data_IF_241033369951
#
_entry.id   IF_241033369951
#
_cell.length_a   1.000
_cell.length_b   1.000
_cell.length_c   1.000
_cell.angle_alpha   90.00
_cell.angle_beta   90.00
_cell.angle_gamma   90.00
#
_symmetry.space_group_name_H-M   'P 1'
#
loop_
_entity.id
_entity.type
_entity.pdbx_description
1 polymer ?
#
# COMPACT_ATOMS: atom_id res chain seq x y z
N UNK A 1 11.93 -36.55 -13.27
CA UNK A 1 10.18 -36.33 -14.50
C UNK A 1 9.62 -34.79 -13.55
N UNK A 2 8.94 -33.76 -14.85
CA UNK A 2 8.86 -32.87 -14.24
C UNK A 2 7.03 -33.10 -14.15
N UNK A 3 5.92 -32.86 -13.37
CA UNK A 3 4.96 -33.31 -12.94
C UNK A 3 4.02 -32.11 -14.07
N UNK A 4 3.33 -33.19 -15.31
CA UNK A 4 2.83 -32.33 -15.97
C UNK A 4 1.47 -31.08 -15.99
N UNK A 5 1.06 -31.73 -14.90
CA UNK A 5 -0.10 -30.58 -13.86
C UNK A 5 -0.02 -29.12 -13.47
N UNK A 6 2.10 -29.63 -12.78
CA UNK A 6 2.35 -28.02 -12.70
C UNK A 6 3.00 -27.62 -13.97
N UNK A 7 3.03 -27.47 -15.05
CA UNK A 7 3.25 -27.07 -16.03
C UNK A 7 2.02 -26.52 -16.87
N UNK A 8 0.72 -27.17 -16.68
CA UNK A 8 -0.72 -26.53 -17.38
C UNK A 8 -0.99 -25.79 -16.11
N UNK A 9 -0.94 -26.11 -14.64
CA UNK A 9 -1.43 -24.57 -14.08
C UNK A 9 -0.81 -23.44 -13.98
N UNK A 10 0.56 -23.71 -14.30
CA UNK A 10 1.33 -22.19 -14.49
C UNK A 10 0.61 -21.59 -15.94
N UNK A 11 0.60 -22.19 -16.90
CA UNK A 11 0.10 -21.46 -18.36
C UNK A 11 -1.12 -21.23 -17.95
N UNK A 12 -2.66 -21.76 -17.80
CA UNK A 12 -3.60 -21.41 -16.87
C UNK A 12 -3.34 -20.31 -16.23
N UNK A 13 -2.68 -20.13 -15.34
CA UNK A 13 -1.99 -18.99 -14.21
C UNK A 13 -1.83 -17.78 -15.07
N UNK A 14 -1.00 -18.07 -16.13
CA UNK A 14 -0.15 -16.70 -17.20
C UNK A 14 -1.30 -16.35 -17.85
N UNK A 15 -2.61 -16.94 -18.70
CA UNK A 15 -3.76 -16.76 -19.38
C UNK A 15 -4.40 -16.11 -18.14
N UNK A 16 -4.66 -16.27 -17.18
CA UNK A 16 -5.47 -15.90 -16.59
C UNK A 16 -5.08 -14.20 -15.56
N UNK A 17 -3.61 -13.96 -15.82
CA UNK A 17 -2.68 -12.88 -15.50
C UNK A 17 -3.12 -12.34 -16.66
N UNK A 18 -2.81 -12.62 -17.57
CA UNK A 18 -3.00 -11.59 -18.77
C UNK A 18 -4.28 -11.03 -19.37
N UNK A 19 -4.98 -11.84 -19.30
CA UNK A 19 -6.68 -11.76 -19.07
C UNK A 19 -6.99 -10.62 -18.20
N UNK A 20 -6.37 -10.61 -16.76
CA UNK A 20 -6.94 -9.74 -15.80
C UNK A 20 -5.94 -7.77 -16.30
N UNK A 21 -4.88 -8.37 -17.26
CA UNK A 21 -4.55 -6.95 -17.67
C UNK A 21 -5.24 -6.57 -18.68
N UNK A 22 -5.66 -7.20 -19.64
CA UNK A 22 -6.39 -6.74 -20.72
C UNK A 22 -7.69 -6.10 -20.54
N UNK A 23 -8.53 -6.46 -19.72
CA UNK A 23 -9.77 -6.72 -18.98
C UNK A 23 -9.46 -5.32 -18.08
N UNK A 24 -8.26 -5.08 -17.24
CA UNK A 24 -8.06 -3.57 -16.49
C UNK A 24 -8.08 -2.60 -17.41
N UNK A 25 -6.92 -2.67 -18.33
CA UNK A 25 -6.87 -1.59 -19.15
C UNK A 25 -7.83 -1.19 -20.13
N UNK A 26 -8.85 -2.19 -20.70
CA UNK A 26 -10.03 -1.36 -21.15
C UNK A 26 -10.68 -0.98 -20.57
N UNK A 27 -11.43 -1.56 -19.52
CA UNK A 27 -12.49 -1.15 -18.50
C UNK A 27 -12.17 -1.46 -16.90
N UNK A 28 -11.38 -0.79 -16.11
CA UNK A 28 -11.05 -0.66 -14.56
C UNK A 28 -12.56 -0.23 -13.71
N UNK A 29 -13.58 -0.39 -14.31
CA UNK A 29 -15.01 -0.67 -13.83
C UNK A 29 -15.19 -2.32 -14.01
N UNK A 30 -15.41 -2.52 -14.92
CA UNK A 30 -15.40 -4.11 -15.68
C UNK A 30 -14.57 -5.43 -14.50
N UNK A 31 -12.93 -4.50 -14.75
CA UNK A 31 -12.02 -5.28 -13.76
C UNK A 31 -12.60 -5.23 -12.34
N UNK A 32 -12.68 -4.39 -11.88
CA UNK A 32 -13.08 -4.46 -10.04
C UNK A 32 -14.27 -4.82 -9.76
N UNK A 33 -15.73 -4.86 -11.01
CA UNK A 33 -16.70 -5.78 -10.76
C UNK A 33 -16.59 -7.38 -10.63
N UNK A 34 -15.34 -8.19 -11.39
CA UNK A 34 -14.73 -9.23 -12.03
C UNK A 34 -14.23 -9.82 -10.36
N UNK A 35 -13.81 -9.19 -9.96
CA UNK A 35 -12.52 -9.06 -8.56
C UNK A 35 -13.67 -9.42 -7.54
N UNK A 36 -14.45 -8.34 -7.42
CA UNK A 36 -15.39 -8.13 -6.51
C UNK A 36 -16.46 -9.40 -6.22
N UNK A 37 -16.61 -9.90 -7.34
CA UNK A 37 -17.73 -10.75 -7.48
C UNK A 37 -16.68 -12.47 -7.30
N UNK A 38 -15.20 -12.20 -7.71
CA UNK A 38 -14.31 -13.34 -6.90
C UNK A 38 -14.17 -13.45 -5.81
N UNK A 39 -13.92 -12.47 -5.24
CA UNK A 39 -13.96 -12.39 -3.50
C UNK A 39 -15.31 -12.56 -3.01
N UNK A 40 -15.63 -11.62 -3.34
CA UNK A 40 -17.39 -11.60 -2.21
C UNK A 40 -18.27 -12.76 -2.49
N UNK A 41 -18.48 -13.20 -3.86
CA UNK A 41 -19.20 -14.53 -4.66
C UNK A 41 -20.30 -13.57 -5.15
N UNK A 42 -20.46 -12.42 -4.60
CA UNK A 42 -21.76 -11.39 -4.93
C UNK A 42 -21.36 -10.74 -5.87
N UNK A 43 -22.76 -9.94 -7.32
CA UNK A 43 -22.71 -9.02 -7.76
C UNK A 43 -21.78 -7.71 -7.50
N UNK A 44 -21.46 -6.98 -7.92
CA UNK A 44 -20.77 -5.97 -7.67
C UNK A 44 -22.01 -4.63 -8.54
N UNK A 45 -23.01 -3.87 -7.30
CA UNK A 45 -23.73 -3.54 -8.11
C UNK A 45 -23.12 -1.62 -7.66
N UNK A 46 -22.63 -0.87 -8.59
CA UNK A 46 -22.10 0.57 -8.30
C UNK A 46 -23.26 1.50 -8.78
N UNK A 47 -24.74 1.07 -9.16
CA UNK A 47 -25.64 2.26 -9.71
C UNK A 47 -26.88 2.19 -8.90
N UNK A 48 -27.55 2.20 -7.94
CA UNK A 48 -26.88 2.69 -6.49
C UNK A 48 -26.22 1.67 -5.53
N UNK A 49 -25.03 1.72 -4.61
CA UNK A 49 -24.44 0.66 -4.21
C UNK A 49 -25.01 0.66 -2.82
N UNK A 50 -25.17 -0.46 -2.54
CA UNK A 50 -26.16 -0.78 -1.57
C UNK A 50 -25.35 -1.65 -0.14
N UNK A 51 -23.87 -2.19 -0.63
CA UNK A 51 -23.63 -2.81 0.53
C UNK A 51 -22.21 -1.86 0.98
N UNK A 52 -21.42 -1.82 2.10
CA UNK A 52 -20.63 -1.33 2.27
C UNK A 52 -19.10 -1.56 1.20
N UNK A 53 -18.76 -2.56 1.37
CA UNK A 53 -17.77 -3.31 0.22
C UNK A 53 -18.29 -2.18 -1.28
N UNK A 54 -19.42 -2.84 -1.93
CA UNK A 54 -19.71 -1.87 -2.97
C UNK A 54 -19.52 -0.03 -2.48
N UNK A 55 -20.26 0.48 -1.67
CA UNK A 55 -19.79 1.89 -1.53
C UNK A 55 -18.48 2.06 -1.37
N UNK A 56 -17.45 1.08 -1.04
CA UNK A 56 -15.87 1.47 -1.40
C UNK A 56 -15.38 1.42 -2.61
N UNK A 57 -16.15 0.04 -3.52
CA UNK A 57 -15.65 0.60 -5.00
C UNK A 57 -16.15 1.35 -5.66
N UNK A 58 -17.01 1.94 -5.46
CA UNK A 58 -17.94 3.33 -6.02
C UNK A 58 -17.37 4.64 -5.71
N UNK A 59 -16.67 4.60 -4.51
CA UNK A 59 -15.94 5.54 -3.76
C UNK A 59 -14.31 6.07 -4.83
N UNK A 60 -14.07 4.55 -4.46
CA UNK A 60 -12.40 4.38 -5.71
C UNK A 60 -12.20 4.61 -7.15
N UNK A 61 -13.25 4.41 -7.69
CA UNK A 61 -13.58 4.53 -9.17
C UNK A 61 -14.00 5.83 -9.30
N UNK A 62 -14.99 6.57 -8.49
CA UNK A 62 -15.56 7.49 -9.22
C UNK A 62 -15.63 8.79 -8.40
N UNK A 63 -15.14 8.66 -7.04
CA UNK A 63 -15.31 10.01 -6.42
C UNK A 63 -13.66 10.45 -5.55
N UNK A 64 -12.88 9.35 -5.18
CA UNK A 64 -11.50 9.55 -4.74
C UNK A 64 -10.61 10.01 -6.12
N UNK A 65 -10.77 9.72 -7.49
CA UNK A 65 -9.97 10.05 -8.51
C UNK A 65 -10.22 11.74 -8.23
N UNK A 66 -11.24 12.52 -8.30
CA UNK A 66 -11.30 13.67 -8.77
C UNK A 66 -11.27 14.83 -6.97
N UNK A 67 -10.65 13.81 -5.93
CA UNK A 67 -11.06 14.62 -4.63
C UNK A 67 -8.97 14.37 -4.27
N UNK A 68 -8.58 15.91 -4.37
CA UNK A 68 -6.77 15.84 -3.71
C UNK A 68 -6.48 15.50 -2.69
N UNK A 69 -7.43 15.75 -1.60
CA UNK A 69 -7.35 15.95 -0.40
C UNK A 69 -6.76 13.85 0.20
N UNK A 70 -7.92 13.25 -1.26
CA UNK A 70 -7.65 11.70 -0.69
C UNK A 70 -6.42 11.05 -1.04
N UNK A 71 -5.58 11.96 -2.46
CA UNK A 71 -4.21 11.45 -2.19
C UNK A 71 -3.40 12.61 -1.75
N UNK A 72 -3.70 13.45 -0.65
CA UNK A 72 -2.80 13.78 -0.26
C UNK A 72 -2.47 13.18 1.23
N UNK A 73 -4.03 12.66 1.88
CA UNK A 73 -4.18 12.01 2.84
C UNK A 73 -3.38 9.99 2.52
N UNK A 74 -3.24 9.63 1.53
CA UNK A 74 -3.21 8.30 1.18
C UNK A 74 -1.27 8.21 0.85
N UNK A 75 -0.73 9.48 0.64
CA UNK A 75 0.41 9.66 0.65
C UNK A 75 1.33 9.61 2.00
N UNK A 76 2.46 8.85 2.34
CA UNK A 76 2.70 9.01 3.23
C UNK A 76 3.53 9.99 3.76
N UNK A 77 4.32 10.22 3.02
CA UNK A 77 4.92 12.08 3.00
C UNK A 77 3.66 13.16 3.37
N UNK A 78 3.01 13.16 2.21
CA UNK A 78 2.20 14.18 2.62
C UNK A 78 1.17 14.50 3.47
N UNK A 79 0.65 13.24 3.88
CA UNK A 79 0.05 13.26 4.93
C UNK A 79 0.74 14.11 6.28
N UNK A 80 1.72 13.83 6.48
CA UNK A 80 2.36 14.62 6.93
C UNK A 80 2.26 15.86 7.99
N UNK A 81 2.15 16.99 6.56
CA UNK A 81 1.89 18.35 6.36
C UNK A 81 0.36 18.34 6.89
N UNK A 82 -0.27 17.60 6.42
CA UNK A 82 -1.77 17.67 6.99
C UNK A 82 -2.01 17.74 8.21
N UNK A 83 -1.64 16.32 8.83
CA UNK A 83 -1.45 15.81 10.30
C UNK A 83 -0.42 17.16 11.13
N UNK A 84 0.10 18.07 11.03
CA UNK A 84 0.98 18.71 11.30
C UNK A 84 -0.10 20.35 11.36
N UNK A 85 -0.23 20.52 9.88
CA UNK A 85 -1.24 21.46 10.08
C UNK A 85 -3.00 21.40 10.84
N UNK A 86 -2.82 19.96 10.89
CA UNK A 86 -4.34 19.84 12.00
C UNK A 86 -3.97 20.15 13.39
N UNK A 87 -2.55 20.27 13.78
CA UNK A 87 -2.12 20.52 15.19
C UNK A 87 -2.07 18.99 15.55
N UNK A 88 -1.84 17.99 15.51
CA UNK A 88 -1.37 16.79 15.98
C UNK A 88 -0.03 16.03 15.55
N UNK A 89 0.67 16.60 15.45
CA UNK A 89 2.64 16.50 15.54
C UNK A 89 3.22 15.55 15.91
N UNK A 90 2.56 15.37 17.02
CA UNK A 90 3.33 14.85 18.23
C UNK A 90 2.43 13.43 17.92
N UNK A 91 1.55 13.08 17.36
CA UNK A 91 0.95 11.59 17.19
C UNK A 91 1.51 11.00 15.80
N UNK A 92 2.51 11.77 14.88
CA UNK A 92 3.70 11.43 13.76
C UNK A 92 4.79 10.69 14.15
N UNK A 93 4.90 9.44 13.64
CA UNK A 93 5.99 8.98 13.91
C UNK A 93 7.60 9.46 13.57
N UNK A 94 8.69 10.23 13.72
CA UNK A 94 9.93 10.30 13.91
C UNK A 94 10.26 9.96 12.87
N UNK A 95 10.49 10.64 11.27
CA UNK A 95 11.27 10.52 10.41
C UNK A 95 12.94 10.59 10.35
N UNK A 96 13.50 10.09 10.06
CA UNK A 96 15.27 10.24 9.42
C UNK A 96 15.76 10.83 8.31
N UNK A 97 14.64 10.78 7.44
CA UNK A 97 14.83 11.39 6.28
C UNK A 97 13.37 11.08 4.64
N UNK A 98 13.70 11.67 3.79
CA UNK A 98 12.98 11.81 2.70
C UNK A 98 13.81 11.48 1.34
N UNK A 99 13.70 10.71 0.62
CA UNK A 99 14.33 10.73 -0.59
C UNK A 99 13.95 10.47 -1.55
N UNK A 100 14.19 10.62 -3.25
CA UNK A 100 13.75 10.59 -4.30
C UNK A 100 14.47 9.38 -4.95
N UNK A 101 15.55 8.91 -4.48
CA UNK A 101 16.03 8.05 -4.96
C UNK A 101 17.22 6.95 -3.72
N UNK A 102 17.30 5.76 -4.13
CA UNK A 102 17.70 4.76 -2.99
C UNK A 102 19.43 5.64 -2.88
N UNK A 103 19.62 5.83 -3.92
CA UNK A 103 21.27 6.27 -3.90
C UNK A 103 21.57 7.52 -3.45
N UNK A 104 20.59 8.24 -2.98
CA UNK A 104 20.50 9.41 -2.39
C UNK A 104 20.47 8.98 -0.83
N UNK A 105 20.28 7.73 -0.03
CA UNK A 105 20.38 7.21 1.17
C UNK A 105 21.85 7.29 2.04
N UNK A 106 22.19 8.25 2.76
CA UNK A 106 23.56 8.11 3.61
C UNK A 106 22.83 6.70 4.32
N UNK A 107 23.68 5.74 4.73
CA UNK A 107 23.09 4.49 5.71
C UNK A 107 23.74 4.86 6.47
N UNK A 108 25.23 5.18 6.79
CA UNK A 108 25.81 5.87 7.84
C UNK A 108 25.25 6.58 8.96
N UNK A 109 24.64 7.72 8.35
CA UNK A 109 24.01 8.70 9.23
C UNK A 109 22.48 7.83 9.75
N UNK A 110 22.26 6.50 9.52
CA UNK A 110 20.87 6.29 10.17
C UNK A 110 21.10 5.34 11.51
N UNK A 111 20.29 5.09 11.86
CA UNK A 111 20.31 4.42 13.34
C UNK A 111 20.35 3.07 13.17
N UNK A 112 20.31 1.85 14.01
CA UNK A 112 20.43 0.61 13.75
C UNK A 112 19.23 -0.20 13.27
N UNK A 113 18.21 0.20 13.64
CA UNK A 113 17.14 -0.33 13.28
C UNK A 113 16.31 1.38 12.55
N UNK A 114 15.18 0.52 11.64
CA UNK A 114 14.06 1.43 11.13
C UNK A 114 13.33 1.04 10.07
N UNK A 115 11.93 1.94 9.38
CA UNK A 115 11.40 1.36 8.48
C UNK A 115 11.02 2.40 7.13
N UNK A 116 11.91 1.87 6.07
CA UNK A 116 11.75 2.16 4.70
C UNK A 116 10.40 1.85 4.18
N UNK A 117 10.02 3.42 3.11
CA UNK A 117 8.54 2.54 3.00
C UNK A 117 8.02 3.58 1.48
N UNK A 118 7.92 3.37 0.24
CA UNK A 118 7.34 4.02 -0.81
C UNK A 118 6.24 4.93 -0.58
N UNK A 119 6.44 6.73 -0.85
CA UNK A 119 5.13 7.81 -0.20
C UNK A 119 4.03 7.02 -0.86
N UNK A 120 4.33 6.72 -2.47
CA UNK A 120 2.49 6.07 -3.15
C UNK A 120 2.39 4.76 -3.33
N UNK A 121 2.52 4.15 -2.44
CA UNK A 121 1.90 2.88 -2.30
C UNK A 121 1.94 2.12 -0.85
N UNK A 122 0.92 1.25 -0.96
CA UNK A 122 0.26 0.35 0.03
C UNK A 122 1.22 -1.30 -0.02
N UNK A 123 2.41 -1.81 1.29
CA UNK A 123 2.88 -2.59 1.36
C UNK A 123 4.38 -2.50 0.52
N UNK A 124 4.82 -1.58 -0.05
CA UNK A 124 6.44 -1.21 -0.27
C UNK A 124 6.81 -0.75 0.66
N UNK A 125 7.32 -1.24 1.72
CA UNK A 125 8.23 -1.02 2.79
C UNK A 125 8.62 -2.30 3.12
N UNK A 126 9.92 -2.07 3.57
CA UNK A 126 11.07 -2.75 4.31
C UNK A 126 11.36 -2.84 5.67
N UNK A 127 11.28 -3.37 6.64
CA UNK A 127 11.75 -2.94 7.98
C UNK A 127 13.08 -4.05 8.42
N UNK A 128 14.06 -2.79 8.91
CA UNK A 128 15.06 -2.87 8.71
C UNK A 128 15.22 -3.10 10.75
N UNK A 129 15.51 -4.18 10.87
CA UNK A 129 16.33 -4.54 12.53
C UNK A 129 17.15 -4.33 12.96
N UNK A 130 18.10 -4.76 11.67
CA UNK A 130 19.17 -4.71 11.86
C UNK A 130 19.72 -4.14 10.50
N UNK A 131 20.34 -3.26 10.21
CA UNK A 131 21.25 -2.01 9.62
C UNK A 131 22.75 -2.95 9.00
N UNK A 132 23.19 -3.21 9.95
CA UNK A 132 24.75 -3.99 9.55
C UNK A 132 24.33 -5.56 8.57
N UNK A 133 23.09 -5.91 9.05
CA UNK A 133 22.55 -7.12 8.14
C UNK A 133 21.89 -6.94 7.65
N UNK A 134 21.63 -6.17 6.74
CA UNK A 134 20.86 -6.01 5.79
C UNK A 134 21.60 -5.96 3.91
N UNK A 135 20.69 -6.51 3.44
CA UNK A 135 21.66 -6.74 1.91
C UNK A 135 21.31 -5.33 1.27
N UNK A 136 21.58 -4.60 1.22
CA UNK A 136 21.65 -2.88 0.49
C UNK A 136 21.55 -3.45 -1.25
N UNK A 137 22.25 -4.40 -1.69
CA UNK A 137 21.95 -4.06 -3.13
C UNK A 137 20.23 -5.28 -3.73
N UNK A 138 19.99 -5.99 -2.69
CA UNK A 138 18.45 -6.77 -3.06
C UNK A 138 17.29 -5.75 -2.57
N UNK A 139 17.90 -4.48 -1.47
CA UNK A 139 16.89 -3.19 -1.11
C UNK A 139 16.76 -2.49 -1.98
N UNK A 140 17.98 -1.96 -2.80
CA UNK A 140 18.15 -0.94 -4.14
C UNK A 140 17.64 -1.69 -5.07
N UNK A 141 17.90 -2.89 -5.45
CA UNK A 141 16.65 -3.00 -6.40
C UNK A 141 15.23 -3.30 -6.56
N UNK A 142 14.74 -3.25 -5.61
CA UNK A 142 13.31 -3.23 -4.37
C UNK A 142 12.51 -1.99 -4.66
N UNK A 143 13.64 -1.16 -3.86
CA UNK A 143 13.28 -0.15 -3.72
C UNK A 143 12.74 0.82 -5.30
N UNK A 144 14.03 0.69 -6.29
CA UNK A 144 14.26 0.62 -7.91
C UNK A 144 12.78 0.78 -8.33
N UNK A 145 12.52 -0.24 -7.91
CA UNK A 145 11.09 -1.01 -9.28
C UNK A 145 10.06 -0.45 -8.52
N UNK A 146 10.10 -0.54 -7.29
CA UNK A 146 8.74 -0.01 -6.57
C UNK A 146 8.75 1.76 -6.68
N UNK A 147 9.88 2.95 -6.93
CA UNK A 147 9.54 3.87 -7.13
C UNK A 147 9.19 3.66 -8.53
N UNK A 148 9.34 2.99 -9.66
CA UNK A 148 8.66 2.87 -11.33
C UNK A 148 7.13 2.57 -11.52
N UNK A 149 6.69 2.00 -10.36
CA UNK A 149 5.86 1.50 -10.33
C UNK A 149 4.41 2.03 -10.15
N UNK A 150 3.66 2.20 -10.93
CA UNK A 150 2.41 3.52 -11.18
C UNK A 150 1.44 2.09 -10.48
N UNK A 151 1.21 2.40 -8.75
CA UNK A 151 0.75 2.05 -7.97
C UNK A 151 -1.01 2.14 -7.77
N UNK A 152 -1.40 2.98 -8.65
CA UNK A 152 -2.47 3.18 -8.40
C UNK A 152 -3.45 2.85 -10.41
N UNK A 153 -2.57 2.88 -11.17
CA UNK A 153 -2.87 1.49 -12.18
C UNK A 153 -2.56 0.26 -12.03
N UNK A 154 -1.76 -0.18 -10.83
CA UNK A 154 -1.86 -1.41 -10.39
C UNK A 154 -2.60 -1.87 -9.64
N UNK A 155 -3.54 -1.35 -9.07
CA UNK A 155 -4.33 -1.86 -8.21
C UNK A 155 -5.87 -1.22 -8.68
N UNK A 156 -6.21 -0.46 -9.44
CA UNK A 156 -7.36 0.16 -9.95
C UNK A 156 -7.61 1.30 -8.96
N UNK A 157 -6.69 2.32 -7.78
CA UNK A 157 -6.81 3.20 -7.45
C UNK A 157 -6.26 4.34 -7.85
N UNK A 158 -6.89 5.10 -8.57
CA UNK A 158 -6.26 6.07 -9.23
C UNK A 158 -5.55 7.45 -8.52
N UNK A 159 -6.16 7.92 -7.20
CA UNK A 159 -5.42 8.49 -6.76
C UNK A 159 -4.39 8.09 -5.60
N UNK A 160 -3.61 7.42 -5.98
CA UNK A 160 -2.24 6.85 -5.90
C UNK A 160 -1.37 7.07 -6.54
N UNK A 161 -2.03 7.31 -8.33
CA UNK A 161 -1.49 8.00 -9.37
C UNK A 161 -1.02 9.14 -8.93
N UNK A 162 -1.15 10.23 -8.35
CA UNK A 162 -0.75 11.46 -8.02
C UNK A 162 -0.33 11.80 -7.23
N UNK A 163 0.52 10.73 -5.97
CA UNK A 163 1.67 10.99 -5.36
C UNK A 163 2.81 11.42 -5.74
N UNK A 164 3.25 11.65 -5.28
CA UNK A 164 4.89 11.41 -6.09
C UNK A 164 6.00 10.36 -5.17
N UNK A 165 6.16 9.58 -6.13
CA UNK A 165 6.81 8.51 -6.02
C UNK A 165 8.46 9.50 -4.85
N UNK A 166 8.56 8.93 -3.41
CA UNK A 166 9.75 9.16 -2.72
C UNK A 166 9.96 7.51 -1.55
N UNK A 167 10.54 7.90 -1.19
CA UNK A 167 11.45 6.51 -0.03
C UNK A 167 11.38 7.60 0.98
N UNK A 168 10.23 7.25 2.35
CA UNK A 168 10.58 7.93 3.62
C UNK A 168 11.17 6.76 4.66
N UNK A 169 11.85 7.15 5.21
CA UNK A 169 12.72 6.30 6.65
C UNK A 169 11.76 6.91 7.94
N UNK A 170 11.54 6.05 8.56
CA UNK A 170 10.73 6.48 9.96
C UNK A 170 11.19 4.97 10.73
N UNK A 171 11.32 5.62 12.02
CA UNK A 171 11.48 5.66 13.14
C UNK A 171 11.07 3.95 13.18
N UNK A 172 11.60 2.73 13.49
CA UNK A 172 10.89 2.00 13.82
C UNK A 172 10.40 1.60 15.32
N UNK A 173 9.34 1.75 15.27
CA UNK A 173 8.37 1.37 16.55
C UNK A 173 8.52 -0.29 16.54
N UNK A 174 8.77 -0.29 17.88
CA UNK A 174 9.09 -1.92 18.56
C UNK A 174 8.29 -1.48 19.89
N UNK A 175 8.03 -3.20 20.21
CA UNK A 175 7.62 -3.18 22.00
C UNK A 175 8.16 -4.60 22.09
N UNK A 176 8.75 -5.09 22.73
CA UNK A 176 9.68 -6.24 23.05
C UNK A 176 10.50 -7.18 21.75
N UNK A 177 10.84 -6.45 21.25
CA UNK A 177 11.39 -6.97 20.09
C UNK A 177 10.87 -7.47 18.54
N UNK A 178 9.70 -7.48 19.04
CA UNK A 178 8.31 -7.13 18.03
C UNK A 178 7.62 -5.89 17.63
N UNK A 179 6.56 -6.07 16.13
CA UNK A 179 6.03 -4.96 16.10
C UNK A 179 5.13 -4.53 16.83
N UNK A 180 4.68 -3.44 17.17
CA UNK A 180 3.23 -3.00 18.02
C UNK A 180 1.98 -3.61 17.95
N UNK A 181 0.93 -3.79 18.57
CA UNK A 181 -0.38 -4.11 18.17
C UNK A 181 -0.80 -3.11 17.68
N UNK A 182 -1.61 -3.27 16.58
CA UNK A 182 -2.23 -2.26 15.21
C UNK A 182 -3.48 -1.91 15.60
N UNK A 183 -3.76 -0.72 16.14
CA UNK A 183 -5.53 -0.13 15.72
C UNK A 183 -5.63 0.29 14.61
N UNK A 184 -6.75 -0.29 14.42
CA UNK A 184 -7.31 0.16 13.11
C UNK A 184 -9.15 0.87 13.25
N UNK A 185 -9.07 2.15 13.30
CA UNK A 185 -10.17 2.89 14.20
C UNK A 185 -11.08 3.58 12.48
N UNK A 186 -12.11 2.96 12.24
CA UNK A 186 -12.98 3.17 11.28
C UNK A 186 -13.82 4.45 12.01
N UNK A 187 -13.65 5.07 10.80
CA UNK A 187 -14.35 6.38 11.40
C UNK A 187 -15.63 6.86 10.12
N UNK A 188 -16.86 7.28 10.64
CA UNK A 188 -17.84 7.47 9.61
C UNK A 188 -18.13 9.18 10.30
N UNK A 189 -18.10 10.24 9.58
CA UNK A 189 -18.85 11.43 9.84
C UNK A 189 -18.29 11.94 11.03
N UNK A 190 -16.77 12.01 11.05
CA UNK A 190 -16.18 12.27 12.05
C UNK A 190 -16.50 11.69 13.94
N UNK A 191 -17.08 10.32 13.22
CA UNK A 191 -17.10 9.48 14.51
C UNK A 191 -16.67 8.68 14.25
N UNK A 192 -15.72 8.18 15.71
CA UNK A 192 -15.19 6.14 15.35
C UNK A 192 -16.26 5.38 16.02
N UNK A 193 -16.46 4.48 15.14
CA UNK A 193 -17.66 3.36 14.98
C UNK A 193 -17.18 2.37 15.21
N UNK A 194 -16.23 1.59 15.07
CA UNK A 194 -15.49 0.04 15.00
C UNK A 194 -13.66 0.43 15.21
N UNK A 195 -13.60 -0.73 15.89
CA UNK A 195 -12.09 -0.60 16.19
C UNK A 195 -11.41 -2.14 15.52
N UNK A 196 -10.63 -2.65 14.90
CA UNK A 196 -10.16 -3.46 14.78
C UNK A 196 -8.63 -3.79 15.55
N UNK A 197 -8.35 -4.84 16.39
CA UNK A 197 -6.66 -5.02 16.82
C UNK A 197 -6.08 -6.24 15.84
N UNK A 198 -5.15 -5.83 15.65
CA UNK A 198 -4.28 -6.61 14.64
C UNK A 198 -2.80 -7.01 15.43
N UNK A 199 -2.58 -8.23 16.00
CA UNK A 199 -1.78 -9.08 16.52
C UNK A 199 -1.03 -9.53 15.50
N UNK A 200 0.37 -9.94 15.74
CA UNK A 200 1.37 -10.99 15.05
C UNK A 200 1.54 -10.91 13.57
N UNK A 201 1.77 -9.52 13.91
CA UNK A 201 2.48 -8.58 12.42
C UNK A 201 4.36 -9.24 12.36
N UNK A 202 4.60 -10.30 11.33
CA UNK A 202 5.62 -10.36 11.26
C UNK A 202 6.31 -11.61 11.74
N UNK A 203 4.94 -12.77 12.30
CA UNK A 203 5.53 -14.14 12.50
C UNK A 203 5.97 -14.71 11.69
N UNK A 204 5.12 -14.37 10.21
CA UNK A 204 4.93 -15.36 8.61
C UNK A 204 5.88 -14.75 7.71
N UNK A 205 6.82 -14.08 8.28
CA UNK A 205 8.00 -13.29 7.77
C UNK A 205 9.39 -14.56 7.24
#
# INVERSE_FOLDING_TARGET
>A
MSNPNLKENKFKRAIAVSLRGIIKAISPVAYVKCQYRYITHHKCHLNPPVRYTEKLQYLRLFVYPKDDNVSLCAGRVSVRDYVEYRGYVDSLIPVYGVYNSFDEIDFSSLPKSFVMKCSHASGFNEIVWDKDAMDLSASRKRFKKWLKTDYGKKTVEPHYSKIHPQIIIEKLLEEDGALPVEYKIHVFNGKAKNLYVVTGRGEDI
#
